data_IF_037161547248
#
_entry.id   IF_037161547248
#
_cell.length_a   1.000
_cell.length_b   1.000
_cell.length_c   1.000
_cell.angle_alpha   90.00
_cell.angle_beta   90.00
_cell.angle_gamma   90.00
#
_symmetry.space_group_name_H-M   'P 1'
#
loop_
_entity.id
_entity.type
_entity.pdbx_description
1 polymer ?
#
# COMPACT_ATOMS: atom_id res chain seq x y z
N UNK A 1 11.44 -25.90 -6.90
CA UNK A 1 10.70 -24.60 -6.17
C UNK A 1 9.73 -23.62 -6.81
N UNK A 2 8.51 -23.60 -5.50
CA UNK A 2 7.62 -22.83 -6.14
C UNK A 2 7.70 -21.94 -6.49
N UNK A 3 7.57 -21.24 -8.08
CA UNK A 3 7.72 -20.58 -8.77
C UNK A 3 6.93 -19.13 -7.33
N UNK A 4 7.80 -18.02 -7.47
CA UNK A 4 7.37 -16.56 -6.85
C UNK A 4 7.13 -15.80 -7.77
N UNK A 5 6.16 -16.35 -8.50
CA UNK A 5 5.80 -15.77 -9.78
C UNK A 5 4.77 -14.96 -8.89
N UNK A 6 4.48 -13.45 -9.43
CA UNK A 6 3.77 -12.60 -8.86
C UNK A 6 2.66 -12.82 -8.29
N UNK A 7 2.02 -12.58 -7.16
CA UNK A 7 0.90 -13.29 -6.23
C UNK A 7 -0.17 -12.09 -6.96
N UNK A 8 -0.79 -12.12 -7.85
CA UNK A 8 -1.94 -11.11 -8.15
C UNK A 8 -2.74 -10.93 -6.76
N UNK A 9 -2.98 -9.83 -6.53
CA UNK A 9 -3.81 -9.84 -5.19
C UNK A 9 -5.41 -9.87 -5.66
N UNK A 10 -5.97 -10.65 -4.93
CA UNK A 10 -7.42 -10.88 -4.57
C UNK A 10 -8.11 -9.66 -4.41
N UNK A 11 -9.10 -9.27 -4.80
CA UNK A 11 -9.83 -7.68 -4.36
C UNK A 11 -11.27 -8.08 -4.69
N UNK A 12 -11.95 -8.28 -3.69
CA UNK A 12 -13.49 -7.73 -3.65
C UNK A 12 -14.12 -6.49 -3.73
N UNK A 13 -14.50 -6.54 -4.30
CA UNK A 13 -15.23 -4.75 -4.82
C UNK A 13 -16.76 -4.66 -4.82
N UNK A 14 -17.12 -3.91 -3.94
CA UNK A 14 -18.28 -3.61 -3.09
C UNK A 14 -18.73 -2.17 -3.68
N UNK A 15 -20.58 -2.41 -3.95
CA UNK A 15 -21.06 -1.61 -4.45
C UNK A 15 -22.57 -1.45 -4.12
N UNK A 16 -22.73 -0.10 -4.53
CA UNK A 16 -24.96 0.33 -4.19
C UNK A 16 -25.34 0.66 -5.61
N UNK A 17 -24.79 0.91 -6.20
CA UNK A 17 -25.40 1.30 -7.66
C UNK A 17 -24.51 0.70 -9.17
N UNK A 18 -24.61 2.08 -9.94
CA UNK A 18 -24.20 1.72 -11.59
C UNK A 18 -22.84 1.14 -11.81
N UNK A 19 -22.31 1.35 -10.84
CA UNK A 19 -20.57 0.45 -10.81
C UNK A 19 -19.62 0.92 -11.92
N UNK A 20 -19.91 2.14 -11.98
CA UNK A 20 -18.48 2.85 -13.14
C UNK A 20 -17.18 2.83 -12.63
N UNK A 21 -17.16 2.69 -10.85
CA UNK A 21 -15.78 2.75 -10.53
C UNK A 21 -15.52 1.33 -10.64
N UNK A 22 -16.34 0.03 -10.70
CA UNK A 22 -16.20 -1.24 -10.55
C UNK A 22 -15.68 -1.52 -11.96
N UNK A 23 -16.12 -0.91 -12.93
CA UNK A 23 -16.44 -1.40 -14.25
C UNK A 23 -14.55 -0.79 -14.91
N UNK A 24 -14.15 0.20 -14.24
CA UNK A 24 -12.78 0.64 -14.33
C UNK A 24 -11.56 -0.28 -13.78
N UNK A 25 -11.68 -0.27 -11.97
CA UNK A 25 -11.18 -1.47 -11.88
C UNK A 25 -11.22 -2.76 -13.03
N UNK A 26 -12.61 -3.64 -13.39
CA UNK A 26 -12.44 -4.64 -13.72
C UNK A 26 -11.33 -4.98 -14.98
N UNK A 27 -11.34 -3.85 -15.80
CA UNK A 27 -10.57 -3.57 -17.18
C UNK A 27 -9.27 -3.55 -16.54
N UNK A 28 -8.91 -2.70 -15.71
CA UNK A 28 -7.83 -2.64 -15.85
C UNK A 28 -7.24 -3.82 -15.23
N UNK A 29 -7.77 -4.36 -14.10
CA UNK A 29 -7.63 -6.28 -13.34
C UNK A 29 -7.31 -6.75 -14.94
N UNK A 30 -7.51 -6.29 -16.13
CA UNK A 30 -7.59 -7.79 -17.50
C UNK A 30 -6.14 -7.30 -18.43
N UNK A 31 -5.90 -5.62 -17.98
CA UNK A 31 -4.37 -5.73 -18.35
C UNK A 31 -3.54 -6.43 -18.38
N UNK A 32 -2.67 -7.09 -19.14
CA UNK A 32 -1.26 -7.76 -18.90
C UNK A 32 -0.48 -7.19 -17.97
N UNK A 33 -0.27 -7.81 -16.97
CA UNK A 33 0.88 -7.55 -15.53
C UNK A 33 0.18 -7.05 -14.89
N UNK A 34 -1.25 -6.63 -14.91
CA UNK A 34 -2.04 -6.35 -13.60
C UNK A 34 -1.25 -6.91 -12.18
N UNK A 35 -1.67 -6.37 -11.15
CA UNK A 35 -0.89 -7.04 -9.48
C UNK A 35 -2.53 -7.61 -8.98
N UNK A 36 -2.97 -7.19 -9.58
CA UNK A 36 -4.69 -7.48 -8.70
C UNK A 36 -5.51 -8.18 -10.15
N UNK A 37 -6.45 -8.99 -9.25
CA UNK A 37 -7.68 -9.49 -10.16
C UNK A 37 -8.77 -9.40 -9.15
N UNK A 38 -10.33 -9.24 -10.15
CA UNK A 38 -11.47 -8.82 -9.22
C UNK A 38 -11.66 -10.33 -8.74
N UNK A 39 -11.82 -10.94 -7.74
CA UNK A 39 -12.04 -12.03 -7.50
C UNK A 39 -13.74 -12.05 -6.89
N UNK A 40 -14.22 -11.15 -6.60
CA UNK A 40 -16.36 -10.82 -6.36
C UNK A 40 -16.62 -9.68 -6.66
N UNK A 41 -17.83 -9.32 -7.19
CA UNK A 41 -18.17 -8.27 -7.17
C UNK A 41 -19.64 -8.28 -5.72
N UNK A 42 -19.85 -7.65 -4.73
CA UNK A 42 -20.66 -8.05 -4.11
C UNK A 42 -21.43 -6.47 -4.07
N UNK A 43 -22.75 -6.32 -3.75
CA UNK A 43 -23.47 -5.44 -3.26
C UNK A 43 -24.82 -5.89 -2.48
N UNK A 44 -24.88 -4.47 -1.47
CA UNK A 44 -26.18 -4.21 -0.46
C UNK A 44 -27.35 -3.94 -1.47
N UNK A 45 -27.81 -4.53 -2.65
CA UNK A 45 -28.59 -3.71 -3.33
C UNK A 45 -28.24 -4.89 -4.38
N UNK A 46 -29.71 -6.09 -4.64
CA UNK A 46 -29.75 -7.48 -5.26
C UNK A 46 -29.86 -6.48 -7.04
N UNK A 47 -30.74 -5.67 -7.29
CA UNK A 47 -30.82 -4.96 -8.10
C UNK A 47 -29.91 -3.76 -8.83
N UNK A 48 -28.53 -3.56 -8.01
CA UNK A 48 -27.58 -2.66 -8.37
C UNK A 48 -26.90 -3.13 -9.94
N UNK A 49 -27.27 -2.16 -10.86
CA UNK A 49 -26.69 -2.44 -12.28
C UNK A 49 -25.34 -2.98 -12.58
N UNK A 50 -24.42 -2.54 -11.48
CA UNK A 50 -23.05 -3.41 -11.58
C UNK A 50 -22.75 -4.88 -11.59
N UNK A 51 -23.90 -5.28 -11.05
CA UNK A 51 -24.03 -7.25 -11.06
C UNK A 51 -24.27 -7.51 -12.03
N UNK A 52 -24.98 -6.79 -13.19
CA UNK A 52 -25.28 -7.48 -14.54
C UNK A 52 -24.21 -7.22 -15.13
N UNK A 53 -23.35 -6.36 -14.92
CA UNK A 53 -21.58 -6.21 -15.96
C UNK A 53 -21.08 -7.42 -14.94
N UNK A 54 -20.76 -6.98 -13.85
CA UNK A 54 -19.71 -8.02 -13.49
C UNK A 54 -20.26 -9.65 -14.15
N UNK A 55 -21.42 -9.86 -14.16
CA UNK A 55 -21.94 -11.35 -14.30
C UNK A 55 -21.42 -11.38 -16.37
N UNK A 56 -21.97 -10.44 -16.99
CA UNK A 56 -21.37 -10.27 -18.37
C UNK A 56 -19.95 -10.88 -18.43
N UNK A 57 -19.18 -10.42 -17.63
CA UNK A 57 -17.53 -10.14 -17.34
C UNK A 57 -17.13 -11.57 -16.91
N UNK A 58 -17.79 -12.29 -16.85
CA UNK A 58 -17.14 -13.90 -15.61
C UNK A 58 -17.03 -13.67 -14.56
N UNK A 59 -17.19 -12.79 -13.57
CA UNK A 59 -16.90 -12.60 -12.18
C UNK A 59 -17.71 -13.02 -11.04
N UNK A 60 -17.32 -13.81 -10.18
CA UNK A 60 -18.80 -13.89 -9.29
C UNK A 60 -19.12 -12.88 -8.57
N UNK A 61 -20.57 -12.93 -7.98
CA UNK A 61 -21.48 -11.89 -7.89
C UNK A 61 -21.93 -12.55 -6.76
N UNK A 62 -21.87 -11.36 -5.56
CA UNK A 62 -22.88 -11.41 -4.37
C UNK A 62 -24.18 -10.41 -4.16
N UNK A 63 -25.07 -10.67 -3.37
CA UNK A 63 -25.65 -9.69 -2.87
C UNK A 63 -26.69 -9.74 -2.35
N UNK A 64 -26.96 -8.67 -1.54
CA UNK A 64 -27.87 -9.44 -0.31
C UNK A 64 -28.19 -7.95 0.09
N UNK A 65 -29.77 -8.01 0.04
CA UNK A 65 -30.37 -6.57 0.26
C UNK A 65 -30.25 -6.59 1.52
N UNK A 66 -29.53 -4.82 2.13
CA UNK A 66 -29.34 -4.89 3.59
C UNK A 66 -30.46 -3.86 4.41
N UNK A 67 -31.48 -3.48 3.72
CA UNK A 67 -33.11 -3.27 4.27
C UNK A 67 -33.27 -3.95 4.98
N UNK A 68 -33.98 -4.08 6.74
CA UNK A 68 -34.57 -4.67 7.62
C UNK A 68 -33.59 -5.93 8.49
N UNK A 69 -32.41 -5.66 7.97
CA UNK A 69 -31.06 -6.11 8.54
C UNK A 69 -30.50 -5.80 9.65
N UNK A 70 -29.80 -6.08 10.44
CA UNK A 70 -28.88 -5.17 11.78
C UNK A 70 -26.96 -5.41 10.57
N UNK A 71 -26.88 -3.81 11.35
CA UNK A 71 -25.42 -4.01 10.41
C UNK A 71 -24.48 -5.27 10.24
N UNK A 72 -25.20 -5.24 11.69
CA UNK A 72 -23.52 -6.82 11.97
C UNK A 72 -23.76 -7.59 11.08
N UNK A 73 -25.27 -8.42 11.06
CA UNK A 73 -25.81 -9.43 10.51
C UNK A 73 -24.97 -9.11 8.53
N UNK A 74 -25.71 -8.25 8.37
CA UNK A 74 -25.07 -7.58 7.02
C UNK A 74 -23.87 -7.64 6.27
N UNK A 75 -23.35 -7.47 7.43
CA UNK A 75 -21.73 -7.24 7.19
C UNK A 75 -20.67 -8.08 7.62
N UNK A 76 -21.13 -9.00 8.44
CA UNK A 76 -20.75 -10.68 8.68
C UNK A 76 -21.15 -11.26 7.24
N UNK A 77 -22.08 -11.39 6.26
CA UNK A 77 -22.63 -12.01 5.70
C UNK A 77 -21.65 -11.26 4.27
N UNK A 78 -21.71 -10.30 4.03
CA UNK A 78 -20.75 -9.47 2.84
C UNK A 78 -19.46 -10.20 3.25
N UNK A 79 -19.32 -9.88 4.48
CA UNK A 79 -17.55 -10.28 5.02
C UNK A 79 -17.35 -11.63 4.11
N UNK A 80 -17.97 -12.55 4.54
CA UNK A 80 -17.80 -14.06 4.26
C UNK A 80 -18.42 -14.32 3.06
N UNK A 81 -19.06 -13.58 1.39
CA UNK A 81 -18.81 -13.91 0.69
C UNK A 81 -17.51 -13.74 0.03
N UNK A 82 -16.97 -12.24 -0.07
CA UNK A 82 -15.57 -11.94 0.25
C UNK A 82 -14.85 -12.86 0.64
N UNK A 83 -14.44 -13.43 1.85
CA UNK A 83 -13.61 -14.26 2.04
C UNK A 83 -13.79 -15.90 2.09
N UNK A 84 -14.71 -16.13 1.18
CA UNK A 84 -14.99 -17.13 0.47
C UNK A 84 -14.47 -16.97 -0.73
N UNK A 85 -14.57 -15.73 -1.40
CA UNK A 85 -13.95 -15.86 -2.53
C UNK A 85 -12.65 -15.59 -2.50
N UNK A 86 -11.63 -15.73 -1.22
CA UNK A 86 -10.51 -15.57 -1.42
C UNK A 86 -9.80 -14.01 -1.40
N UNK A 87 -10.87 -13.45 -1.03
CA UNK A 87 -10.67 -12.06 -1.03
C UNK A 87 -9.61 -11.23 -0.11
N UNK A 88 -8.21 -10.58 -0.48
CA UNK A 88 -6.82 -10.61 0.28
C UNK A 88 -7.64 -8.62 0.77
N UNK A 89 -7.94 -8.75 0.15
CA UNK A 89 -8.81 -6.79 -0.42
C UNK A 89 -10.33 -6.36 -0.44
N UNK A 90 -11.04 -5.53 -0.01
CA UNK A 90 -11.84 -4.45 0.10
C UNK A 90 -12.16 -3.71 -0.57
N UNK A 91 -12.29 -3.18 -1.50
CA UNK A 91 -12.87 -1.92 -2.22
C UNK A 91 -13.49 -1.36 -2.60
N UNK A 92 -14.18 -0.16 -2.17
CA UNK A 92 -15.46 0.72 -2.11
C UNK A 92 -15.35 1.32 -3.32
N UNK A 93 -16.67 0.97 -4.29
CA UNK A 93 -16.95 1.47 -5.49
C UNK A 93 -18.22 1.98 -5.59
N UNK A 94 -18.11 3.48 -4.59
CA UNK A 94 -19.61 3.99 -4.76
C UNK A 94 -20.58 2.59 -3.77
N UNK A 95 -20.19 2.45 -2.68
CA UNK A 95 -20.61 1.69 -1.57
C UNK A 95 -21.32 2.33 -0.64
N UNK A 96 -22.61 2.63 -0.70
CA UNK A 96 -23.15 3.88 0.13
C UNK A 96 -24.14 3.19 1.43
N UNK A 97 -23.40 2.26 2.15
CA UNK A 97 -23.79 1.57 3.58
C UNK A 97 -22.40 2.23 4.66
N UNK A 98 -22.53 2.68 5.37
CA UNK A 98 -21.88 3.29 6.66
C UNK A 98 -21.32 1.35 7.37
N UNK A 99 -20.20 0.95 6.89
CA UNK A 99 -19.43 -0.38 7.62
C UNK A 99 -19.58 -0.22 8.96
N UNK A 100 -19.35 -1.43 9.88
CA UNK A 100 -19.39 -1.29 11.19
C UNK A 100 -17.67 -1.38 11.90
N UNK A 101 -17.47 -0.14 12.67
CA UNK A 101 -15.61 -0.47 13.43
C UNK A 101 -15.03 -2.02 12.97
N UNK A 102 -16.13 -3.23 14.02
CA UNK A 102 -15.57 -4.15 13.80
C UNK A 102 -14.72 -4.57 12.62
N UNK A 103 -15.62 -4.26 11.63
CA UNK A 103 -15.65 -4.99 9.92
C UNK A 103 -14.37 -4.26 9.53
N UNK A 104 -14.34 -2.56 9.70
CA UNK A 104 -13.37 -1.96 9.04
C UNK A 104 -11.69 -2.51 10.15
N UNK A 105 -12.10 -3.03 11.46
CA UNK A 105 -10.53 -2.80 12.12
C UNK A 105 -10.22 -4.65 11.62
N UNK A 106 -10.82 -5.39 10.68
CA UNK A 106 -10.73 -6.37 10.65
C UNK A 106 -9.48 -6.75 9.44
N UNK A 107 -10.09 -5.42 8.24
CA UNK A 107 -9.65 -5.22 7.23
C UNK A 107 -8.93 -3.79 7.48
N UNK A 108 -8.21 -3.98 8.13
CA UNK A 108 -7.47 -2.56 8.20
C UNK A 108 -6.15 -2.53 7.76
N UNK A 109 -5.93 -1.76 6.97
CA UNK A 109 -4.92 -1.55 5.97
C UNK A 109 -5.05 -2.76 4.45
N UNK A 110 -6.16 -2.99 4.53
CA UNK A 110 -6.80 -4.34 3.62
C UNK A 110 -8.14 -3.82 2.98
N UNK A 111 -8.36 -2.04 2.61
CA UNK A 111 -9.89 -1.68 2.78
C UNK A 111 -9.18 -0.63 1.76
N UNK A 112 -9.63 0.03 0.71
CA UNK A 112 -9.72 1.15 0.12
C UNK A 112 -11.05 1.59 -0.09
N UNK A 113 -10.92 2.89 0.10
CA UNK A 113 -12.46 3.77 -0.44
C UNK A 113 -12.22 5.05 -1.60
N UNK A 114 -12.84 4.89 -2.50
CA UNK A 114 -12.85 6.32 -3.52
C UNK A 114 -14.02 7.09 -3.08
N UNK A 115 -13.56 8.48 -2.95
CA UNK A 115 -13.85 9.65 -2.38
C UNK A 115 -14.33 10.64 -3.51
N UNK A 116 -15.51 11.26 -3.78
CA UNK A 116 -15.83 12.11 -4.96
C UNK A 116 -15.05 14.12 -4.43
N UNK A 117 -13.87 14.42 -3.23
CA UNK A 117 -13.91 15.00 -2.98
C UNK A 117 -11.95 15.15 -2.91
N UNK A 118 -11.34 16.73 -2.56
CA UNK A 118 -10.29 16.81 -2.44
C UNK A 118 -9.41 16.23 -0.62
N UNK A 119 -10.00 15.57 -0.11
CA UNK A 119 -9.92 15.08 1.49
C UNK A 119 -8.51 15.83 1.60
N UNK A 120 -8.62 16.09 2.89
CA UNK A 120 -9.74 16.34 4.52
C UNK A 120 -10.90 16.96 3.83
N UNK A 121 -11.00 17.79 2.88
CA UNK A 121 -11.95 18.59 2.25
C UNK A 121 -13.04 17.80 2.03
N UNK A 122 -14.67 18.21 2.85
CA UNK A 122 -15.53 18.11 2.20
C UNK A 122 -16.09 16.02 2.65
N UNK A 123 -15.57 15.48 3.75
CA UNK A 123 -16.34 13.94 4.07
C UNK A 123 -17.62 14.06 4.13
N UNK A 124 -18.03 12.33 3.28
CA UNK A 124 -19.57 12.59 3.58
C UNK A 124 -20.37 12.94 2.30
N UNK A 125 -21.43 13.49 2.02
CA UNK A 125 -22.24 13.84 0.94
C UNK A 125 -22.28 15.00 0.03
N UNK A 126 -22.87 15.08 -1.03
CA UNK A 126 -22.95 16.42 -1.42
C UNK A 126 -21.61 17.26 -1.58
N UNK A 127 -20.37 16.23 -1.95
CA UNK A 127 -19.19 16.85 -1.84
C UNK A 127 -19.13 17.96 -3.00
N UNK A 128 -19.52 17.67 -4.44
CA UNK A 128 -19.33 18.89 -5.48
C UNK A 128 -20.54 20.06 -5.18
N UNK A 129 -21.45 19.93 -4.51
CA UNK A 129 -22.69 20.56 -4.39
C UNK A 129 -21.76 21.81 -2.94
N UNK A 130 -21.39 21.26 -2.39
CA UNK A 130 -20.12 22.02 -1.18
C UNK A 130 -19.46 22.66 -1.85
N UNK A 131 -18.15 21.93 -2.71
CA UNK A 131 -17.36 22.95 -2.79
C UNK A 131 -17.77 24.21 -4.04
N UNK A 132 -18.95 23.25 -4.60
CA UNK A 132 -19.24 24.84 -5.69
C UNK A 132 -19.92 26.08 -4.70
N UNK A 133 -20.73 25.56 -3.73
CA UNK A 133 -21.20 26.44 -2.65
C UNK A 133 -20.07 27.52 -1.90
N UNK A 134 -18.75 26.68 -1.69
CA UNK A 134 -18.03 27.15 -0.96
C UNK A 134 -17.06 28.47 -1.54
N UNK A 135 -17.60 28.01 -3.02
CA UNK A 135 -16.54 28.98 -3.98
C UNK A 135 -15.13 28.78 -4.23
N UNK A 136 -14.85 27.35 -4.45
CA UNK A 136 -13.73 26.76 -4.23
C UNK A 136 -13.39 26.69 -6.00
N UNK A 137 -11.98 26.66 -6.39
CA UNK A 137 -11.72 26.92 -7.40
C UNK A 137 -11.57 25.44 -8.01
N UNK A 138 -11.48 24.19 -6.90
CA UNK A 138 -11.20 23.02 -7.53
C UNK A 138 -11.77 22.39 -6.51
N UNK A 139 -12.48 21.35 -7.36
CA UNK A 139 -12.70 19.95 -6.59
C UNK A 139 -12.07 18.83 -6.72
N UNK A 140 -12.84 17.56 -6.59
CA UNK A 140 -11.39 16.24 -7.27
C UNK A 140 -12.13 15.20 -6.60
N UNK A 141 -10.96 14.31 -6.49
CA UNK A 141 -11.54 12.38 -5.63
C UNK A 141 -9.97 12.52 -4.97
N UNK A 142 -10.47 11.79 -3.76
CA UNK A 142 -9.36 11.07 -3.48
C UNK A 142 -9.73 9.44 -2.84
N UNK A 143 -8.18 8.68 -3.28
CA UNK A 143 -8.76 6.99 -3.18
C UNK A 143 -7.70 7.08 -1.40
N UNK A 144 -8.76 6.84 -0.54
CA UNK A 144 -7.91 6.51 0.76
C UNK A 144 -8.01 5.02 1.73
N UNK A 145 -7.27 4.82 2.57
CA UNK A 145 -7.38 3.91 3.10
C UNK A 145 -9.07 3.88 3.97
N UNK A 146 -9.30 2.87 4.34
CA UNK A 146 -10.91 2.97 4.83
C UNK A 146 -10.58 2.94 6.53
N UNK A 147 -10.90 3.35 7.46
CA UNK A 147 -10.75 3.91 9.13
C UNK A 147 -11.97 3.73 9.65
N UNK A 148 -11.94 3.90 10.44
CA UNK A 148 -13.42 3.94 11.39
C UNK A 148 -14.16 5.04 11.62
N UNK A 149 -13.13 5.91 11.46
CA UNK A 149 -13.79 7.61 10.91
C UNK A 149 -13.60 8.12 9.47
N UNK A 150 -14.72 8.44 9.65
CA UNK A 150 -15.40 8.73 8.41
C UNK A 150 -14.57 9.27 7.23
N UNK A 151 -14.05 9.11 6.03
CA UNK A 151 -12.94 9.42 4.79
C UNK A 151 -12.10 10.07 5.45
N UNK A 152 -11.73 9.64 6.99
CA UNK A 152 -10.25 10.25 7.36
C UNK A 152 -8.83 9.26 7.10
N UNK A 153 -8.56 7.94 6.72
CA UNK A 153 -7.89 7.74 6.65
C UNK A 153 -6.68 8.21 5.53
N UNK A 154 -5.36 7.15 5.67
CA UNK A 154 -4.25 7.55 4.69
C UNK A 154 -4.86 7.62 3.00
N UNK A 155 -4.48 8.91 2.68
CA UNK A 155 -4.70 9.55 1.60
C UNK A 155 -3.60 8.50 0.60
N UNK A 156 -3.79 7.49 -0.16
CA UNK A 156 -3.09 6.89 -1.36
C UNK A 156 -2.99 7.74 -1.98
N UNK A 157 -3.60 8.96 -3.06
CA UNK A 157 -3.85 9.38 -4.20
C UNK A 157 -5.16 10.11 -4.29
N UNK A 158 -4.47 11.19 -5.48
CA UNK A 158 -5.68 12.38 -5.23
C UNK A 158 -5.34 13.20 -7.34
N UNK A 159 -6.41 13.30 -7.11
CA UNK A 159 -6.69 14.16 -8.71
C UNK A 159 -7.57 15.39 -8.48
N UNK A 160 -7.06 16.52 -8.73
CA UNK A 160 -7.75 17.75 -8.77
C UNK A 160 -8.04 18.06 -10.00
N UNK A 161 -10.02 18.47 -9.91
CA UNK A 161 -10.44 19.14 -11.46
C UNK A 161 -11.39 20.15 -10.92
N UNK A 162 -10.98 21.21 -11.67
CA UNK A 162 -11.02 22.31 -11.98
C UNK A 162 -12.92 22.75 -11.87
N UNK A 163 -13.34 24.05 -11.09
CA UNK A 163 -14.54 24.19 -10.84
C UNK A 163 -14.57 25.60 -12.08
N UNK A 164 -15.50 25.41 -12.82
CA UNK A 164 -15.79 26.32 -14.32
C UNK A 164 -16.86 27.24 -13.52
N UNK A 165 -16.65 28.41 -14.28
CA UNK A 165 -17.58 29.13 -14.17
C UNK A 165 -19.05 29.38 -14.39
N UNK A 166 -19.85 29.02 -13.69
CA UNK A 166 -21.16 28.01 -14.16
C UNK A 166 -21.43 26.78 -13.96
N UNK A 167 -20.68 25.86 -13.12
CA UNK A 167 -20.75 24.60 -13.14
C UNK A 167 -21.84 24.46 -12.18
N UNK A 168 -22.26 23.87 -12.87
CA UNK A 168 -23.64 22.67 -11.81
C UNK A 168 -22.99 21.50 -11.19
N UNK A 169 -23.39 20.55 -10.04
CA UNK A 169 -22.64 19.95 -9.48
C UNK A 169 -22.82 18.34 -10.49
N UNK A 170 -23.95 18.56 -11.09
CA UNK A 170 -23.65 17.44 -11.76
C UNK A 170 -22.57 17.26 -13.26
N UNK A 171 -22.50 18.51 -13.46
CA UNK A 171 -21.31 19.01 -14.52
C UNK A 171 -19.75 18.63 -14.13
N UNK A 172 -19.74 19.12 -12.61
CA UNK A 172 -18.77 18.76 -11.86
C UNK A 172 -18.25 17.68 -11.40
N UNK A 173 -19.15 16.20 -11.23
CA UNK A 173 -19.71 15.13 -10.96
C UNK A 173 -19.06 14.57 -12.00
N UNK A 174 -19.30 14.73 -13.29
CA UNK A 174 -19.49 13.73 -14.73
C UNK A 174 -18.00 14.10 -15.02
N UNK A 175 -17.48 15.10 -14.61
CA UNK A 175 -15.86 15.15 -14.45
C UNK A 175 -14.90 14.64 -13.54
N UNK A 176 -15.01 14.53 -12.41
CA UNK A 176 -14.94 14.02 -11.34
C UNK A 176 -15.06 12.55 -11.41
N UNK A 177 -15.92 12.07 -12.07
CA UNK A 177 -16.74 10.51 -12.32
C UNK A 177 -15.09 9.92 -13.05
N UNK A 178 -14.72 10.77 -14.40
CA UNK A 178 -13.56 10.43 -15.18
C UNK A 178 -12.38 9.97 -14.50
N UNK A 179 -11.77 11.23 -13.67
CA UNK A 179 -11.33 11.42 -12.61
C UNK A 179 -10.77 10.35 -11.88
N UNK A 180 -11.66 9.55 -11.07
CA UNK A 180 -11.62 8.20 -10.36
C UNK A 180 -11.62 6.79 -11.10
N UNK A 181 -12.17 6.90 -12.29
CA UNK A 181 -11.69 5.90 -13.24
C UNK A 181 -10.39 5.77 -13.86
N UNK A 182 -9.14 6.86 -13.39
CA UNK A 182 -7.75 7.28 -13.67
C UNK A 182 -7.18 6.42 -12.66
N UNK A 183 -7.97 7.40 -11.65
CA UNK A 183 -7.39 7.37 -10.18
C UNK A 183 -6.99 5.91 -9.25
N UNK A 184 -8.14 5.24 -9.16
CA UNK A 184 -8.72 4.06 -8.38
C UNK A 184 -7.79 3.04 -9.35
N UNK A 185 -7.87 2.61 -10.41
CA UNK A 185 -7.17 1.52 -10.80
C UNK A 185 -5.65 1.30 -10.86
N UNK A 186 -5.14 2.47 -10.61
CA UNK A 186 -3.62 3.00 -10.93
C UNK A 186 -3.32 2.68 -9.34
N UNK A 187 -4.07 3.44 -8.35
CA UNK A 187 -3.75 3.59 -6.85
C UNK A 187 -3.88 2.01 -6.39
N UNK A 188 -5.00 1.43 -6.86
CA UNK A 188 -4.97 0.30 -6.23
C UNK A 188 -3.80 -0.77 -6.57
N UNK A 189 -3.53 -0.64 -8.09
CA UNK A 189 -2.48 -1.54 -8.31
C UNK A 189 -1.04 -1.17 -7.80
N UNK A 190 -0.61 0.07 -7.30
CA UNK A 190 0.80 0.66 -6.59
C UNK A 190 0.44 -0.15 -5.16
N UNK A 191 -0.42 0.72 -4.30
CA UNK A 191 -1.14 -0.27 -3.40
C UNK A 191 -0.68 -1.66 -2.94
N UNK A 192 -1.44 -2.61 -3.83
CA UNK A 192 -1.11 -4.05 -3.65
C UNK A 192 0.20 -4.52 -4.29
N UNK A 193 0.87 -4.11 -4.89
CA UNK A 193 2.37 -4.73 -5.29
C UNK A 193 3.69 -4.02 -4.72
N UNK A 194 3.38 -2.49 -4.01
CA UNK A 194 4.20 -1.93 -3.15
C UNK A 194 5.23 -2.66 -2.22
N UNK A 195 4.76 -3.93 -1.93
CA UNK A 195 5.56 -4.77 -1.03
C UNK A 195 6.81 -5.42 -2.08
N UNK A 196 6.60 -5.53 -3.35
CA UNK A 196 7.77 -5.64 -4.81
C UNK A 196 8.09 -5.01 -5.33
N UNK A 197 7.61 -3.76 -5.21
CA UNK A 197 8.27 -2.28 -5.64
C UNK A 197 9.48 -1.75 -4.97
N UNK A 198 10.64 -1.66 -5.50
CA UNK A 198 12.22 -1.33 -5.29
C UNK A 198 11.96 0.17 -5.34
N UNK A 199 11.14 0.76 -5.62
CA UNK A 199 11.12 2.25 -5.33
C UNK A 199 10.21 2.48 -3.71
N UNK A 200 9.21 2.06 -3.62
CA UNK A 200 8.71 2.09 -2.48
C UNK A 200 9.59 1.01 -0.81
N UNK A 201 10.24 0.25 -1.43
CA UNK A 201 11.03 -0.40 -0.49
C UNK A 201 12.03 0.39 -0.30
N UNK A 202 12.98 1.02 -1.04
CA UNK A 202 13.75 1.65 -0.66
C UNK A 202 13.88 3.25 0.14
N UNK A 203 11.94 3.94 -0.59
CA UNK A 203 11.23 4.99 0.52
C UNK A 203 11.25 4.48 1.53
N UNK A 204 10.60 3.92 2.11
CA UNK A 204 10.84 2.83 3.62
C UNK A 204 12.06 2.73 3.80
N UNK A 205 13.22 2.25 3.59
CA UNK A 205 14.47 1.98 3.92
C UNK A 205 15.37 3.47 4.06
N UNK A 206 14.77 4.77 3.21
CA UNK A 206 15.25 6.08 3.40
C UNK A 206 14.78 6.87 4.91
N UNK A 207 13.58 5.74 4.65
CA UNK A 207 13.09 6.74 6.47
C UNK A 207 13.34 6.57 7.01
N UNK A 208 13.85 4.95 7.86
CA UNK A 208 14.81 4.04 8.70
C UNK A 208 16.06 4.40 8.40
N UNK A 209 16.98 4.22 7.74
CA UNK A 209 18.09 4.51 7.97
C UNK A 209 18.12 6.44 7.81
N UNK A 210 17.55 6.93 7.30
CA UNK A 210 17.81 8.44 7.60
C UNK A 210 17.70 9.08 8.94
N UNK A 211 17.12 8.39 9.45
CA UNK A 211 16.10 8.55 11.23
C UNK A 211 17.62 8.34 11.97
N UNK A 212 18.15 7.31 11.71
CA UNK A 212 19.65 6.79 12.82
C UNK A 212 20.55 8.53 13.06
N UNK A 213 20.78 8.98 14.17
CA UNK A 213 21.85 10.12 14.35
C UNK A 213 23.18 9.82 13.09
N UNK A 214 23.59 11.41 12.44
CA UNK A 214 23.97 11.26 11.41
C UNK A 214 24.90 10.81 10.35
N UNK A 215 23.19 9.82 9.60
CA UNK A 215 23.25 9.04 8.94
C UNK A 215 22.94 10.39 7.17
N UNK A 216 23.81 9.82 6.19
CA UNK A 216 23.59 10.48 4.94
C UNK A 216 23.60 9.19 3.88
N UNK A 217 22.75 9.35 2.90
CA UNK A 217 22.88 8.74 1.94
C UNK A 217 24.03 9.41 1.02
N UNK A 218 24.60 8.23 0.00
CA UNK A 218 25.47 8.23 -0.59
C UNK A 218 25.73 7.21 -1.80
N UNK A 219 25.28 7.05 -3.45
CA UNK A 219 25.96 6.29 -3.97
C UNK A 219 27.13 5.54 -4.01
N UNK A 220 26.78 4.00 -4.07
CA UNK A 220 27.79 3.34 -4.44
C UNK A 220 28.06 2.45 -5.56
N UNK A 221 28.61 2.24 -6.46
CA UNK A 221 28.38 1.48 -7.58
C UNK A 221 27.18 1.40 -8.08
N UNK A 222 26.39 2.59 -8.35
CA UNK A 222 25.33 2.76 -8.87
C UNK A 222 23.69 2.27 -7.97
N UNK A 223 23.77 2.06 -6.43
CA UNK A 223 23.11 1.67 -5.68
C UNK A 223 23.17 2.72 -4.45
N UNK A 224 21.99 3.11 -4.05
CA UNK A 224 21.80 3.75 -3.14
C UNK A 224 22.63 2.56 -1.70
N UNK A 225 23.13 4.11 -1.12
CA UNK A 225 24.15 3.35 0.28
C UNK A 225 23.98 4.38 1.44
N UNK A 226 23.91 3.69 2.37
CA UNK A 226 23.93 5.09 3.59
C UNK A 226 24.98 4.73 4.83
N UNK A 227 25.99 5.82 4.74
CA UNK A 227 26.92 5.97 5.56
C UNK A 227 26.49 7.12 6.97
N UNK A 228 27.51 6.54 8.05
CA UNK A 228 27.09 7.52 9.61
C UNK A 228 28.58 7.92 9.65
N UNK A 229 28.59 9.07 10.30
CA UNK A 229 30.04 9.99 10.33
C UNK A 229 29.83 11.32 9.47
N UNK A 230 30.74 11.98 9.11
CA UNK A 230 31.11 12.72 8.22
C UNK A 230 30.95 12.69 6.92
N UNK A 231 30.55 13.65 5.95
CA UNK A 231 30.19 13.30 4.67
C UNK A 231 31.59 13.05 3.75
N UNK A 232 32.97 12.95 4.53
CA UNK A 232 34.25 13.28 3.89
C UNK A 232 34.44 11.71 4.58
N UNK A 233 34.44 11.50 5.55
CA UNK A 233 35.22 10.13 6.38
C UNK A 233 34.23 9.29 6.48
N UNK A 234 32.55 9.64 6.23
CA UNK A 234 31.71 8.29 7.08
C UNK A 234 31.56 6.92 6.48
N UNK A 235 31.16 6.10 7.43
CA UNK A 235 31.70 4.56 6.90
C UNK A 235 29.80 3.98 6.30
N UNK A 236 30.12 3.12 4.98
CA UNK A 236 28.50 2.55 4.83
C UNK A 236 28.35 1.54 6.23
N UNK A 237 27.02 1.51 6.57
CA UNK A 237 26.45 0.26 7.58
C UNK A 237 25.22 -0.17 6.59
N UNK A 238 24.88 0.40 5.89
CA UNK A 238 23.98 -0.43 4.86
C UNK A 238 23.70 0.00 3.04
N UNK A 239 23.52 -0.99 2.40
CA UNK A 239 23.50 -0.53 0.73
C UNK A 239 22.18 -1.31 0.80
N UNK A 240 20.86 -0.11 -0.42
CA UNK A 240 20.18 -1.00 -0.94
C UNK A 240 20.79 -1.53 -2.58
N UNK A 241 19.88 -2.81 -2.57
CA UNK A 241 19.84 -3.41 -3.69
C UNK A 241 18.67 -4.23 -4.78
N UNK A 242 18.51 -3.13 -5.78
CA UNK A 242 17.68 -3.86 -6.68
C UNK A 242 18.21 -4.54 -7.45
N UNK A 243 17.84 -5.88 -7.06
CA UNK A 243 17.86 -7.26 -8.14
C UNK A 243 19.73 -6.77 -8.76
N UNK A 244 20.38 -6.14 -8.62
CA UNK A 244 21.68 -6.08 -9.16
C UNK A 244 22.01 -7.28 -9.32
N UNK A 245 22.88 -7.40 -10.59
CA UNK A 245 23.80 -8.69 -11.03
C UNK A 245 22.32 -9.67 -11.40
N UNK A 246 21.52 -9.80 -11.85
CA UNK A 246 20.57 -10.94 -11.86
C UNK A 246 20.10 -11.41 -10.49
N UNK A 247 20.30 -10.55 -9.52
CA UNK A 247 19.81 -11.26 -8.06
C UNK A 247 17.95 -11.76 -7.99
N UNK A 248 17.57 -12.25 -7.34
CA UNK A 248 16.06 -12.75 -8.03
C UNK A 248 15.17 -11.82 -6.48
N UNK A 249 16.27 -10.86 -5.46
CA UNK A 249 15.54 -10.07 -4.40
C UNK A 249 15.94 -8.82 -4.81
N UNK A 250 15.17 -8.27 -4.51
CA UNK A 250 15.33 -6.44 -3.63
C UNK A 250 15.69 -6.89 -2.22
N UNK A 251 16.73 -6.25 -2.02
CA UNK A 251 17.73 -6.89 -0.28
C UNK A 251 18.00 -5.09 -0.13
N UNK A 252 17.92 -5.16 1.59
CA UNK A 252 19.37 -4.75 1.99
C UNK A 252 19.94 -5.36 2.82
N UNK A 253 21.32 -4.65 2.05
CA UNK A 253 22.36 -5.22 2.87
C UNK A 253 23.01 -4.72 3.66
N UNK A 254 23.23 -5.17 5.06
CA UNK A 254 23.64 -4.60 6.13
C UNK A 254 24.41 -5.81 6.66
N UNK A 255 25.95 -5.09 8.11
CA UNK A 255 26.67 -5.92 8.70
C UNK A 255 25.55 -6.70 9.81
N UNK A 256 26.34 -7.97 9.55
CA UNK A 256 26.11 -8.88 10.69
C UNK A 256 27.71 -9.18 11.63
N UNK A 257 27.26 -9.59 12.62
CA UNK A 257 28.72 -10.08 13.52
C UNK A 257 29.52 -11.42 12.76
N UNK A 258 29.45 -11.37 11.96
CA UNK A 258 30.79 -12.60 11.16
C UNK A 258 30.20 -13.49 10.78
N UNK A 259 30.84 -14.18 9.78
CA UNK A 259 30.50 -15.31 9.07
C UNK A 259 29.16 -16.36 9.44
N UNK A 260 30.08 -16.63 10.50
CA UNK A 260 29.01 -17.96 11.46
C UNK A 260 27.72 -17.61 12.21
N UNK A 261 27.55 -16.33 11.89
CA UNK A 261 25.93 -15.83 12.40
C UNK A 261 25.35 -15.97 10.99
N UNK A 262 26.05 -15.20 9.95
CA UNK A 262 25.45 -15.35 8.60
C UNK A 262 24.89 -16.93 8.11
N UNK A 263 25.97 -17.79 8.18
CA UNK A 263 25.58 -19.03 7.53
C UNK A 263 24.29 -19.63 8.42
N UNK A 264 24.56 -19.07 9.65
CA UNK A 264 23.46 -19.64 10.61
C UNK A 264 22.03 -19.24 10.33
N UNK A 265 22.07 -17.65 10.03
CA UNK A 265 20.44 -17.19 9.64
C UNK A 265 20.66 -17.52 8.48
N UNK A 266 21.02 -17.50 6.96
CA UNK A 266 20.66 -18.14 5.77
C UNK A 266 20.42 -19.85 6.10
N UNK A 267 20.89 -20.54 6.96
CA UNK A 267 20.77 -21.90 6.92
C UNK A 267 18.91 -22.11 7.33
N UNK A 268 18.78 -21.34 8.38
CA UNK A 268 17.99 -21.31 8.99
C UNK A 268 16.58 -20.59 8.78
N UNK A 269 16.54 -19.29 7.86
CA UNK A 269 15.79 -18.20 7.21
C UNK A 269 16.14 -17.98 5.96
N UNK A 270 16.27 -19.01 4.77
CA UNK A 270 16.57 -18.84 3.47
C UNK A 270 15.67 -17.89 2.83
N UNK A 271 14.56 -18.15 3.21
CA UNK A 271 13.48 -17.16 2.29
C UNK A 271 13.32 -15.57 3.12
N UNK A 272 14.40 -15.10 4.31
CA UNK A 272 14.53 -13.86 4.43
C UNK A 272 15.63 -13.17 4.64
N UNK A 273 17.06 -13.82 4.60
CA UNK A 273 18.49 -13.95 4.53
C UNK A 273 18.98 -14.28 3.18
N UNK A 274 19.86 -13.72 2.61
CA UNK A 274 20.72 -14.67 1.50
C UNK A 274 22.26 -13.88 2.02
N UNK A 275 23.41 -14.78 1.56
CA UNK A 275 24.68 -14.28 1.24
C UNK A 275 24.99 -13.40 0.27
N UNK A 276 25.22 -11.73 0.54
CA UNK A 276 25.25 -11.22 -0.83
C UNK A 276 26.90 -11.61 -1.65
N UNK A 277 26.41 -11.68 -3.00
CA UNK A 277 27.78 -11.22 -3.81
C UNK A 277 28.91 -10.35 -3.63
N UNK A 278 30.23 -10.97 -3.43
CA UNK A 278 31.03 -10.07 -3.27
C UNK A 278 31.37 -9.52 -1.32
N UNK A 279 30.39 -8.86 -0.79
CA UNK A 279 30.24 -8.56 0.36
C UNK A 279 30.12 -9.63 1.18
N UNK A 280 29.72 -10.81 1.03
CA UNK A 280 29.15 -12.07 2.19
C UNK A 280 30.77 -12.48 2.60
N UNK A 281 32.09 -12.36 2.41
CA UNK A 281 33.34 -12.82 3.02
C UNK A 281 33.68 -11.05 4.28
N UNK A 282 33.01 -10.09 4.12
CA UNK A 282 33.33 -9.01 4.63
C UNK A 282 32.14 -8.88 5.88
N UNK A 283 31.49 -9.44 6.06
CA UNK A 283 30.52 -9.21 7.49
C UNK A 283 28.87 -8.94 6.81
N UNK A 284 28.65 -9.08 5.73
CA UNK A 284 28.00 -8.45 5.41
C UNK A 284 26.66 -9.11 4.87
N UNK A 285 25.21 -9.06 5.33
CA UNK A 285 24.16 -9.96 4.91
C UNK A 285 22.72 -9.50 4.07
N UNK A 286 22.03 -10.49 3.38
CA UNK A 286 21.29 -9.60 2.89
C UNK A 286 19.79 -9.66 3.05
N UNK A 287 19.49 -9.16 3.51
CA UNK A 287 17.59 -8.89 4.37
C UNK A 287 17.04 -8.84 2.71
N UNK A 288 16.02 -9.69 2.56
CA UNK A 288 15.03 -9.68 1.37
C UNK A 288 13.89 -8.86 1.65
N UNK A 289 13.60 -7.75 1.43
CA UNK A 289 12.43 -6.93 1.38
C UNK A 289 11.49 -7.28 0.73
N UNK A 290 11.68 -7.75 -0.81
CA UNK A 290 10.06 -8.22 -1.61
C UNK A 290 9.06 -9.50 -1.09
N UNK A 291 8.69 -9.46 -0.10
CA UNK A 291 7.98 -10.60 0.62
C UNK A 291 6.91 -9.82 1.81
N UNK A 292 6.08 -10.53 1.17
CA UNK A 292 4.55 -9.96 1.72
C UNK A 292 4.09 -9.83 2.98
N UNK A 293 4.97 -10.34 3.30
CA UNK A 293 4.94 -10.42 5.61
C UNK A 293 6.78 -9.47 6.15
N UNK A 294 6.51 -9.42 5.25
CA UNK A 294 7.89 -8.54 5.72
C UNK A 294 8.03 -7.64 7.35
N UNK A 295 8.23 -7.72 8.07
CA UNK A 295 8.55 -7.06 9.73
C UNK A 295 9.34 -5.45 9.67
N UNK A 296 8.82 -4.85 9.47
CA UNK A 296 9.76 -3.63 8.99
C UNK A 296 10.82 -2.77 10.39
N UNK A 297 10.03 -3.52 11.45
CA UNK A 297 10.75 -3.45 12.92
C UNK A 297 11.60 -4.39 13.00
N UNK A 298 11.86 -5.30 12.04
CA UNK A 298 12.98 -6.36 12.24
C UNK A 298 14.00 -5.77 11.13
N UNK A 299 13.57 -4.87 10.54
CA UNK A 299 14.30 -4.44 9.33
C UNK A 299 15.06 -3.00 10.08
N UNK A 300 14.36 -2.44 10.66
CA UNK A 300 14.76 -1.46 11.48
C UNK A 300 15.91 -1.69 12.55
N UNK A 301 15.19 -2.76 13.32
CA UNK A 301 16.69 -3.92 13.75
C UNK A 301 17.75 -3.84 13.43
N UNK A 302 17.57 -4.37 12.34
CA UNK A 302 19.23 -4.80 11.49
C UNK A 302 19.84 -3.52 10.90
N UNK A 303 19.02 -2.46 10.53
CA UNK A 303 19.62 -1.21 10.39
C UNK A 303 20.46 -0.40 11.56
N UNK A 304 19.84 -0.48 12.95
CA UNK A 304 20.33 0.01 14.12
C UNK A 304 21.54 -0.25 14.75
N UNK A 305 21.43 -2.10 14.22
CA UNK A 305 22.54 -2.72 14.28
C UNK A 305 23.79 -2.82 14.03
N UNK A 306 23.74 -2.86 12.25
CA UNK A 306 24.74 -2.62 11.72
C UNK A 306 25.30 -1.17 11.69
N UNK A 307 24.14 -0.04 11.75
CA UNK A 307 24.91 1.33 11.97
C UNK A 307 25.98 1.39 13.78
N UNK A 308 25.66 0.63 14.52
CA UNK A 308 25.68 0.33 15.89
C UNK A 308 27.53 -0.41 15.26
N UNK A 309 27.36 -1.08 14.65
CA UNK A 309 29.21 -1.68 14.15
C UNK A 309 30.08 -0.43 13.70
N UNK A 310 29.82 0.55 13.31
CA UNK A 310 30.19 1.69 12.46
C UNK A 310 30.15 3.40 12.58
N UNK A 311 29.58 3.35 13.72
CA UNK A 311 29.41 5.02 14.07
C UNK A 311 30.45 5.07 15.37
N UNK A 312 30.89 5.90 15.21
CA UNK A 312 31.69 6.57 15.90
C UNK A 312 31.75 6.78 17.02
N UNK A 313 32.10 5.95 18.22
CA UNK A 313 31.99 6.19 19.48
C UNK A 313 31.27 7.52 20.59
N UNK A 314 31.66 8.45 20.03
CA UNK A 314 30.94 10.13 19.92
C UNK A 314 29.47 10.10 20.29
N UNK A 315 29.06 9.05 18.99
CA UNK A 315 27.63 9.80 18.07
C UNK A 315 26.36 8.17 18.59
N UNK A 316 27.50 6.90 19.34
CA UNK A 316 26.70 6.00 19.72
C UNK A 316 25.87 6.05 20.57
N UNK A 317 26.41 6.73 21.40
CA UNK A 317 25.67 7.29 22.99
C UNK A 317 24.24 7.80 22.65
N UNK A 318 24.09 8.30 21.65
CA UNK A 318 22.98 9.01 21.80
C UNK A 318 21.48 8.76 21.04
N UNK A 319 21.83 7.27 20.91
CA UNK A 319 20.65 6.50 20.82
C UNK A 319 20.07 5.57 22.17
N UNK A 320 21.11 5.55 23.28
CA UNK A 320 21.05 4.67 24.53
C UNK A 320 19.80 5.99 24.86
N UNK A 321 20.10 7.53 24.60
CA UNK A 321 19.64 8.59 25.76
C UNK A 321 17.38 8.84 24.85
N UNK A 322 17.43 8.53 23.76
CA UNK A 322 16.24 8.65 23.10
C UNK A 322 15.17 7.40 23.39
N UNK A 323 15.37 5.94 23.56
CA UNK A 323 15.27 4.83 23.87
C UNK A 323 14.63 5.46 25.67
N UNK A 324 15.53 6.29 26.63
CA UNK A 324 14.98 6.17 28.11
C UNK A 324 13.84 7.67 28.08
N UNK A 325 13.40 8.30 27.14
CA UNK A 325 12.41 9.27 27.68
C UNK A 325 10.82 8.66 27.05
#
# INVERSE_FOLDING_TARGET
MPDHATATAKVAVFVSGTGTNMAALLYASRLPGSPYEIALVAANDPAAPALALARAEGVPTFALAHAGMAREDHDAAMERAARDAGAQYIVLAGYMRILTPGFVGRWERRMLNIHPSLLPAYPGLDTHARAIAAGDSYGGTSVHLVTEELDAGEILGQIAIAIQPGDTPAALAARVRLAEHQLYPRVLADYVSRWNDPQHLLARVRTLALALPQTHERESHGAPGFRVGTEKSGKFFAHFSDRHHGAPHVSLLVKCAGLDELETLVEAQPHAYHKPAYYGASGWIGVILNRADLDWDDVAHWLRRSWQQVAPKSIAGLLDTADAS
#
